data_IF_676429924163
#
_entry.id   IF_676429924163
#
_cell.length_a   1.000
_cell.length_b   1.000
_cell.length_c   1.000
_cell.angle_alpha   90.00
_cell.angle_beta   90.00
_cell.angle_gamma   90.00
#
_symmetry.space_group_name_H-M   'P 1'
#
loop_
_entity.id
_entity.type
_entity.pdbx_description
1 polymer ?
#
# COMPACT_ATOMS: atom_id res chain seq x y z
N UNK A 1 -7.43 11.07 -2.74
CA UNK A 1 -6.53 9.74 -2.49
C UNK A 1 -5.49 11.01 -2.48
N UNK A 2 -4.38 9.94 -1.77
CA UNK A 2 -2.70 11.19 -1.81
C UNK A 2 -2.40 9.39 -1.77
N UNK A 3 -0.86 9.68 -2.48
CA UNK A 3 -0.27 8.56 -2.86
C UNK A 3 1.31 9.01 -2.75
N UNK A 4 2.01 7.71 -1.90
CA UNK A 4 3.43 8.68 -1.43
C UNK A 4 4.51 7.33 -1.85
N UNK A 5 5.11 7.14 -2.10
CA UNK A 5 6.75 6.69 -2.02
C UNK A 5 7.21 6.74 -0.74
N UNK A 6 7.33 5.60 0.00
CA UNK A 6 7.75 5.68 1.26
C UNK A 6 8.63 4.28 1.58
N UNK A 7 9.94 4.65 1.56
CA UNK A 7 10.71 3.40 2.28
C UNK A 7 10.97 3.38 3.22
N UNK A 8 10.22 2.89 3.95
CA UNK A 8 10.22 2.00 5.57
C UNK A 8 9.97 0.56 5.65
N UNK A 9 9.70 0.55 7.45
CA UNK A 9 9.58 -0.98 7.81
C UNK A 9 7.38 -0.54 8.01
N UNK A 10 7.18 -1.68 7.38
CA UNK A 10 5.46 -2.04 7.29
C UNK A 10 4.65 -1.48 8.19
N UNK A 11 5.30 -1.12 10.10
CA UNK A 11 4.49 -0.59 11.09
C UNK A 11 4.96 0.71 10.85
N UNK A 12 5.91 1.30 10.53
CA UNK A 12 6.08 2.85 10.93
C UNK A 12 5.21 3.27 9.37
N UNK A 13 4.98 2.63 8.49
CA UNK A 13 4.49 3.05 7.12
C UNK A 13 2.74 2.90 7.34
N UNK A 14 2.64 2.19 8.21
CA UNK A 14 1.34 2.21 8.40
C UNK A 14 0.62 3.20 9.91
N UNK A 15 2.05 3.48 10.65
CA UNK A 15 1.25 4.12 11.84
C UNK A 15 1.48 5.81 11.44
N UNK A 16 2.19 6.18 10.08
CA UNK A 16 2.28 6.97 9.84
C UNK A 16 0.82 7.37 8.62
N UNK A 17 0.25 6.48 7.99
CA UNK A 17 -0.88 6.43 7.27
C UNK A 17 -1.78 6.67 8.13
N UNK A 18 -2.31 5.70 9.20
CA UNK A 18 -3.40 6.06 10.46
C UNK A 18 -2.89 7.92 10.98
N UNK A 19 -2.13 8.49 11.23
CA UNK A 19 -2.12 9.84 11.14
C UNK A 19 -2.08 10.35 9.87
N UNK A 20 -2.12 10.91 8.57
CA UNK A 20 -2.10 11.18 7.38
C UNK A 20 -3.73 10.94 7.53
N UNK A 21 -3.93 9.94 7.22
CA UNK A 21 -5.16 9.31 7.02
C UNK A 21 -6.34 10.59 7.73
N UNK A 22 -6.23 10.59 9.25
CA UNK A 22 -6.83 10.99 10.26
C UNK A 22 -6.60 12.74 9.97
N UNK A 23 -5.65 13.25 9.44
CA UNK A 23 -5.35 14.93 9.57
C UNK A 23 -5.79 15.32 8.12
N UNK A 24 -6.23 14.60 7.19
CA UNK A 24 -6.67 14.82 5.82
C UNK A 24 -8.00 14.61 5.68
N UNK A 25 -8.44 13.29 5.84
CA UNK A 25 -9.55 12.84 6.10
C UNK A 25 -9.90 12.44 4.59
N UNK A 26 -8.84 11.88 4.11
CA UNK A 26 -8.70 11.29 2.82
C UNK A 26 -7.80 9.65 2.22
N UNK A 27 -8.21 9.39 1.82
CA UNK A 27 -7.48 7.73 1.65
C UNK A 27 -6.48 8.18 1.22
N UNK A 28 -5.38 6.63 1.32
CA UNK A 28 -3.41 6.87 1.01
C UNK A 28 -3.28 5.67 0.35
N UNK A 29 -2.68 5.66 -0.58
CA UNK A 29 -1.81 4.87 -0.97
C UNK A 29 -0.95 4.46 -1.31
N UNK A 30 -0.08 3.41 -0.86
CA UNK A 30 1.47 3.30 -0.84
C UNK A 30 2.00 2.69 -1.82
N UNK A 31 2.59 4.03 -2.91
CA UNK A 31 2.54 4.02 -4.25
C UNK A 31 3.83 3.14 -4.54
N UNK A 32 5.00 3.38 -3.80
CA UNK A 32 5.87 2.77 -4.04
C UNK A 32 7.11 2.68 -2.75
N UNK A 33 7.17 1.42 -2.62
CA UNK A 33 7.54 0.87 -1.66
C UNK A 33 8.52 -0.46 -1.54
N UNK A 34 9.46 -0.94 -1.33
CA UNK A 34 10.71 -1.69 -1.52
C UNK A 34 10.69 -2.90 -0.90
N UNK A 35 9.56 -4.22 -1.10
CA UNK A 35 9.83 -5.48 -0.11
C UNK A 35 11.49 -5.59 -0.63
N UNK A 36 12.55 -5.62 0.66
CA UNK A 36 13.65 -5.81 0.44
C UNK A 36 14.00 -7.45 -0.06
N UNK A 37 15.06 -7.20 -1.30
CA UNK A 37 15.51 -7.98 -1.74
C UNK A 37 14.28 -9.14 -2.58
N UNK A 38 13.02 -8.77 -2.63
CA UNK A 38 12.15 -9.50 -2.99
C UNK A 38 11.58 -10.85 -2.00
N UNK A 39 11.90 -10.59 -0.84
CA UNK A 39 11.69 -11.49 0.32
C UNK A 39 10.01 -11.29 -0.01
N UNK A 40 9.27 -12.76 0.30
CA UNK A 40 8.03 -12.88 0.26
C UNK A 40 7.43 -12.53 1.38
N UNK A 41 7.99 -12.93 2.62
CA UNK A 41 7.60 -12.96 3.52
C UNK A 41 7.32 -11.24 4.05
N UNK A 42 8.60 -10.38 3.35
CA UNK A 42 8.21 -8.93 3.61
C UNK A 42 6.85 -8.10 2.70
N UNK A 43 7.19 -9.01 1.79
CA UNK A 43 5.85 -8.46 0.76
C UNK A 43 4.14 -9.03 1.50
N UNK A 44 4.25 -10.50 1.92
CA UNK A 44 2.94 -10.90 2.91
C UNK A 44 3.15 -9.78 4.51
N UNK A 45 3.76 -9.81 5.18
CA UNK A 45 3.89 -8.23 6.36
C UNK A 45 3.71 -6.91 5.71
N UNK A 46 3.60 -6.52 4.34
CA UNK A 46 3.64 -5.34 3.98
C UNK A 46 2.19 -5.52 3.93
N UNK A 47 1.19 -6.25 3.49
CA UNK A 47 0.42 -6.91 2.65
C UNK A 47 -0.67 -7.02 3.70
N UNK A 48 -0.19 -7.56 5.03
CA UNK A 48 -1.22 -7.91 6.99
C UNK A 48 -0.94 -6.20 7.44
N UNK A 49 0.09 -5.91 7.24
CA UNK A 49 0.22 -4.30 8.08
C UNK A 49 -0.86 -3.38 7.32
N UNK A 50 -0.80 -3.20 6.35
CA UNK A 50 -1.56 -2.49 5.64
C UNK A 50 -3.18 -2.56 5.51
N UNK A 51 -3.35 -3.43 5.15
CA UNK A 51 -4.68 -4.16 5.05
C UNK A 51 -5.46 -3.93 7.07
N UNK A 52 -4.92 -3.59 7.89
CA UNK A 52 -5.24 -3.24 9.08
C UNK A 52 -5.46 -1.23 8.98
N UNK A 53 -4.92 -0.65 8.06
CA UNK A 53 -5.47 1.01 7.92
C UNK A 53 -6.17 0.83 7.03
N UNK A 54 -7.47 1.30 7.86
CA UNK A 54 -8.45 1.97 7.43
C UNK A 54 -8.54 2.71 6.03
N UNK A 55 -7.79 3.94 6.06
CA UNK A 55 -7.78 4.56 4.55
C UNK A 55 -6.35 4.48 3.72
N UNK A 56 -5.66 2.91 4.04
CA UNK A 56 -5.29 2.47 3.12
C UNK A 56 -5.53 1.90 1.54
N UNK A 57 -5.78 2.38 0.96
CA UNK A 57 -6.48 1.56 -0.22
C UNK A 57 -5.64 0.57 -1.30
N UNK A 58 -4.49 0.46 -1.09
CA UNK A 58 -3.77 -0.75 -1.50
C UNK A 58 -2.08 0.04 -1.16
N UNK A 59 -0.97 -0.90 -1.76
CA UNK A 59 0.12 -0.66 -2.20
C UNK A 59 0.88 -0.97 -3.76
N UNK A 60 1.87 -0.62 -4.44
CA UNK A 60 2.64 -1.06 -5.17
C UNK A 60 4.22 -1.44 -4.73
N UNK A 61 4.59 -2.42 -4.83
CA UNK A 61 5.91 -2.85 -4.86
C UNK A 61 7.24 -2.05 -5.94
N UNK A 62 7.65 -1.20 -5.20
CA UNK A 62 8.96 -0.78 -5.99
C UNK A 62 9.59 -2.02 -6.40
N UNK A 63 10.71 -1.64 -7.67
CA UNK A 63 11.21 -2.32 -8.06
C UNK A 63 10.97 -2.81 -9.35
N UNK A 64 10.49 -2.65 -10.24
CA UNK A 64 10.48 -3.21 -11.91
C UNK A 64 9.57 -4.83 -12.01
N UNK A 65 8.59 -4.75 -12.86
CA UNK A 65 7.97 -5.83 -12.97
C UNK A 65 8.63 -6.66 -13.74
N UNK A 66 9.43 -6.61 -14.66
CA UNK A 66 10.89 -7.49 -14.97
C UNK A 66 11.59 -6.78 -14.73
N UNK A 67 12.53 -7.95 -13.79
CA UNK A 67 14.21 -7.74 -13.49
C UNK A 67 15.15 -6.89 -14.03
N UNK A 68 15.06 -5.55 -13.15
CA UNK A 68 16.10 -4.73 -13.65
C UNK A 68 17.76 -5.26 -13.41
N UNK A 69 18.14 -4.83 -14.43
CA UNK A 69 20.01 -5.41 -14.59
C UNK A 69 20.87 -4.48 -13.03
N UNK A 70 20.49 -3.20 -13.09
CA UNK A 70 21.07 -2.52 -11.96
C UNK A 70 20.57 -2.65 -10.63
N UNK A 71 19.28 -2.82 -10.15
CA UNK A 71 18.19 -2.99 -8.77
C UNK A 71 18.67 -4.39 -8.38
N UNK A 72 18.84 -5.50 -9.91
CA UNK A 72 18.54 -7.24 -9.72
C UNK A 72 17.17 -7.54 -9.21
N UNK A 73 15.91 -6.73 -9.15
CA UNK A 73 14.79 -7.49 -8.87
C UNK A 73 13.75 -7.00 -9.61
N UNK A 74 13.29 -7.80 -9.37
CA UNK A 74 11.69 -7.80 -10.47
C UNK A 74 10.87 -9.11 -10.18
N UNK A 75 9.31 -8.94 -10.45
CA UNK A 75 8.29 -10.19 -10.27
C UNK A 75 9.02 -11.57 -11.27
N UNK A 76 9.35 -10.78 -12.63
CA UNK A 76 9.71 -11.87 -13.56
C UNK A 76 11.22 -11.67 -14.08
N UNK A 77 12.05 -12.25 -14.11
CA UNK A 77 13.39 -12.13 -15.25
C UNK A 77 13.66 -11.65 -16.27
N UNK A 78 14.43 -11.13 -17.23
CA UNK A 78 14.64 -10.41 -18.09
C UNK A 78 13.87 -11.05 -19.13
N UNK A 79 14.16 -12.67 -19.59
CA UNK A 79 13.63 -13.37 -20.41
C UNK A 79 12.10 -13.51 -20.02
N UNK A 80 11.20 -12.96 -18.83
CA UNK A 80 9.66 -13.28 -18.41
C UNK A 80 9.34 -14.41 -17.90
N UNK A 81 10.57 -15.50 -17.32
CA UNK A 81 9.95 -15.96 -16.50
C UNK A 81 9.53 -15.75 -15.05
N UNK A 82 8.93 -16.40 -14.29
CA UNK A 82 8.49 -16.24 -12.78
C UNK A 82 9.69 -15.92 -12.14
N UNK A 83 10.06 -15.45 -11.04
CA UNK A 83 10.81 -15.48 -9.99
C UNK A 83 9.92 -15.79 -8.98
N UNK A 84 10.40 -16.40 -8.41
CA UNK A 84 10.31 -16.99 -6.64
C UNK A 84 9.01 -16.28 -5.66
N UNK A 85 9.08 -15.16 -5.85
CA UNK A 85 7.83 -14.12 -5.22
C UNK A 85 6.82 -14.25 -5.94
N UNK A 86 6.78 -14.96 -6.69
CA UNK A 86 5.44 -14.60 -7.69
C UNK A 86 4.38 -15.85 -7.20
N UNK A 87 4.37 -16.69 -7.04
CA UNK A 87 3.63 -17.74 -5.94
C UNK A 87 3.21 -16.73 -4.82
N UNK A 88 4.24 -16.70 -3.68
CA UNK A 88 3.89 -16.36 -2.53
C UNK A 88 2.91 -15.15 -2.67
N UNK A 89 3.28 -14.04 -3.42
CA UNK A 89 2.06 -12.52 -3.60
C UNK A 89 0.85 -13.11 -4.66
N UNK A 90 1.12 -13.46 -5.42
CA UNK A 90 -0.16 -14.12 -5.56
C UNK A 90 -1.46 -14.58 -4.64
N UNK A 91 -0.59 -16.17 -3.71
CA UNK A 91 -1.16 -16.39 -2.62
C UNK A 91 -1.68 -14.95 -1.77
N UNK A 92 -0.83 -14.15 -1.06
CA UNK A 92 -0.78 -12.89 -0.28
C UNK A 92 -2.14 -12.15 -0.99
N UNK A 93 -2.15 -11.66 -2.03
CA UNK A 93 -3.30 -10.83 -2.87
C UNK A 93 -4.12 -11.76 -2.99
N UNK A 94 -4.52 -12.99 -3.42
CA UNK A 94 -5.87 -13.73 -2.76
C UNK A 94 -6.41 -13.63 -1.96
N UNK A 95 -5.65 -13.78 -0.30
CA UNK A 95 -5.90 -13.79 1.27
C UNK A 95 -6.73 -12.40 1.05
N UNK A 96 -6.03 -11.42 0.49
CA UNK A 96 -6.64 -10.05 0.80
C UNK A 96 -7.86 -9.66 -0.15
N UNK A 97 -8.15 -9.91 -0.99
CA UNK A 97 -9.06 -10.21 -2.02
C UNK A 97 -10.01 -10.70 -0.73
N UNK A 98 -9.81 -12.29 -0.78
CA UNK A 98 -11.25 -12.71 0.03
C UNK A 98 -11.40 -12.10 1.39
N UNK A 99 -10.48 -11.42 2.22
CA UNK A 99 -10.49 -10.80 3.29
C UNK A 99 -11.65 -9.16 2.70
N UNK A 100 -11.55 -8.41 1.69
CA UNK A 100 -12.01 -7.16 1.29
C UNK A 100 -13.49 -7.70 0.74
N UNK A 101 -13.79 -8.86 0.19
CA UNK A 101 -14.75 -9.17 -0.40
C UNK A 101 -16.05 -9.98 0.89
N UNK A 102 -15.45 -10.04 2.32
CA UNK A 102 -16.11 -10.32 3.52
C UNK A 102 -16.17 -8.82 4.02
N UNK A 103 -16.47 -7.97 3.69
CA UNK A 103 -17.05 -6.62 3.62
C UNK A 103 -16.09 -5.65 4.27
N UNK A 104 -15.36 -4.66 4.48
CA UNK A 104 -15.81 -3.26 4.69
C UNK A 104 -16.73 -2.99 3.70
N UNK A 105 -17.37 -1.98 4.39
CA UNK A 105 -18.68 -0.90 3.29
C UNK A 105 -17.92 -0.14 4.10
N UNK A 106 -17.20 0.94 3.40
CA UNK A 106 -16.69 2.17 3.71
C UNK A 106 -17.31 2.97 3.73
N UNK A 107 -17.73 2.73 5.35
CA UNK A 107 -18.80 3.79 5.66
C UNK A 107 -18.06 5.59 5.15
N UNK A 108 -19.00 6.30 4.42
CA UNK A 108 -18.37 6.92 3.64
C UNK A 108 -18.41 8.22 4.77
N UNK A 109 -17.16 8.45 5.16
CA UNK A 109 -16.52 10.01 6.14
C UNK A 109 -17.10 11.44 5.16
N UNK A 110 -17.60 10.96 3.65
CA UNK A 110 -17.63 12.45 3.12
C UNK A 110 -18.59 13.50 3.87
N UNK A 111 -19.34 13.17 4.85
CA UNK A 111 -19.97 14.00 5.67
C UNK A 111 -19.08 14.93 6.65
N UNK A 112 -17.69 13.95 6.98
CA UNK A 112 -16.51 15.04 7.77
C UNK A 112 -15.92 15.87 7.14
N UNK A 113 -15.62 15.79 5.83
CA UNK A 113 -15.16 16.79 4.95
C UNK A 113 -15.88 18.44 4.48
N UNK A 114 -17.03 17.64 4.75
CA UNK A 114 -18.11 18.86 4.39
C UNK A 114 -18.36 19.72 5.50
N UNK A 115 -18.11 19.31 6.40
CA UNK A 115 -18.38 20.18 7.63
C UNK A 115 -17.01 20.77 8.69
N UNK A 116 -15.33 20.89 7.59
CA UNK A 116 -14.77 21.90 7.88
C UNK A 116 -14.79 23.11 7.84
N UNK A 117 -14.77 24.14 8.76
CA UNK A 117 -14.92 25.48 8.37
C UNK A 117 -14.02 25.59 7.58
N UNK A 118 -14.17 26.90 6.75
CA UNK A 118 -13.17 27.62 5.79
C UNK A 118 -12.28 28.06 6.49
N UNK A 119 -11.26 27.35 6.55
CA UNK A 119 -10.06 28.21 7.59
C UNK A 119 -9.86 29.49 6.48
N UNK A 120 -10.32 30.81 7.52
CA UNK A 120 -10.38 31.85 7.44
C UNK A 120 -9.20 32.23 5.99
N UNK A 121 -9.52 32.41 5.29
CA UNK A 121 -8.33 33.51 3.95
C UNK A 121 -8.28 34.81 4.86
N UNK A 122 -7.10 34.86 5.77
CA UNK A 122 -6.95 35.75 6.61
C UNK A 122 -5.49 36.60 6.86
N UNK A 123 -4.92 37.38 6.26
CA UNK A 123 -3.83 37.97 5.92
C UNK A 123 -2.61 36.92 5.51
#
# INVERSE_FOLDING_TARGET
MLSYQYFSEPNQIADDFHRWGELIGKPVLLADACAPKRDASRYRETMETLTAVDDCVGWHVCGAYLRNRTRGAGFLEEDETHTDIVAPATEANRETLAWMGRGKVYACRAEAYKRRPERAAGR
#
